data_IF_018673028114
#
_entry.id   IF_018673028114
#
_cell.length_a   1.000
_cell.length_b   1.000
_cell.length_c   1.000
_cell.angle_alpha   90.00
_cell.angle_beta   90.00
_cell.angle_gamma   90.00
#
_symmetry.space_group_name_H-M   'P 1'
#
loop_
_entity.id
_entity.type
_entity.pdbx_description
1 polymer ?
#
# COMPACT_ATOMS: atom_id res chain seq x y z
N UNK A 1 -3.82 9.38 -1.21
CA UNK A 1 -3.26 9.35 -0.12
C UNK A 1 -2.57 8.05 0.97
N UNK A 2 -2.01 8.08 1.03
CA UNK A 2 -1.38 6.86 1.84
C UNK A 2 -1.91 6.52 3.79
N UNK A 3 -1.86 5.59 4.22
CA UNK A 3 -2.36 5.30 5.34
C UNK A 3 -2.09 3.69 6.24
N UNK A 4 -2.08 3.61 6.81
CA UNK A 4 -1.85 2.24 7.75
C UNK A 4 -3.10 2.10 8.07
N UNK A 5 -3.80 0.69 8.29
CA UNK A 5 -5.07 -0.26 8.38
C UNK A 5 -5.07 -1.06 8.99
N UNK A 6 -5.60 -1.14 10.48
CA UNK A 6 -6.42 -2.77 10.68
C UNK A 6 -6.92 -3.36 9.59
N UNK A 7 -6.90 -4.94 8.79
CA UNK A 7 -7.48 -4.86 7.68
C UNK A 7 -7.86 -6.80 8.96
N UNK A 8 -9.06 -7.13 9.07
CA UNK A 8 -9.32 -8.53 9.42
C UNK A 8 -9.94 -9.39 7.93
N UNK A 9 -9.15 -10.33 8.40
CA UNK A 9 -9.47 -11.52 7.30
C UNK A 9 -8.93 -13.13 7.88
N UNK A 10 -9.45 -13.74 7.37
CA UNK A 10 -9.80 -15.72 7.96
C UNK A 10 -9.63 -14.98 9.70
N UNK A 11 -10.18 -14.23 10.38
CA UNK A 11 -10.62 -14.04 11.74
C UNK A 11 -8.88 -13.60 12.09
N UNK A 12 -8.00 -13.16 11.44
CA UNK A 12 -7.18 -12.57 12.38
C UNK A 12 -6.93 -11.23 11.56
N UNK A 13 -6.14 -9.87 12.55
CA UNK A 13 -6.08 -9.27 12.32
C UNK A 13 -4.94 -8.32 11.60
N UNK A 14 -4.64 -7.76 10.79
CA UNK A 14 -3.08 -7.42 10.19
C UNK A 14 -3.44 -6.05 9.96
N UNK A 15 -1.96 -5.39 9.82
CA UNK A 15 -1.71 -4.11 9.18
C UNK A 15 -1.18 -4.11 7.84
N UNK A 16 -2.29 -3.53 7.11
CA UNK A 16 -1.67 -2.84 5.67
C UNK A 16 -1.26 -1.49 5.33
N UNK A 17 -0.42 -1.27 4.68
CA UNK A 17 -0.55 -0.01 3.70
C UNK A 17 -1.93 0.05 2.73
N UNK A 18 -2.76 1.34 2.52
CA UNK A 18 -4.05 1.52 2.41
C UNK A 18 -4.02 3.12 1.38
N UNK A 19 -4.05 2.71 0.39
CA UNK A 19 -3.67 4.30 -0.64
C UNK A 19 -5.68 4.52 -1.20
N UNK A 20 -5.47 5.60 -0.90
CA UNK A 20 -7.00 6.24 -1.13
C UNK A 20 -6.75 7.55 -2.53
N UNK A 21 -7.66 7.58 -3.09
CA UNK A 21 -7.82 8.38 -4.17
C UNK A 21 -8.18 10.03 -3.46
N UNK A 22 -8.38 10.64 -4.25
CA UNK A 22 -8.88 12.73 -3.52
C UNK A 22 -9.99 12.40 -3.33
N UNK A 23 -11.29 11.44 -3.20
CA UNK A 23 -12.56 10.93 -2.51
C UNK A 23 -12.41 10.63 -1.40
N UNK A 24 -11.34 9.86 -1.53
CA UNK A 24 -11.39 9.11 0.03
C UNK A 24 -11.33 7.81 -0.44
N UNK A 25 -11.70 7.65 -1.44
CA UNK A 25 -11.92 5.44 -1.60
C UNK A 25 -10.70 5.52 -2.04
N UNK A 26 -10.59 3.87 -1.66
CA UNK A 26 -9.53 2.87 -1.49
C UNK A 26 -9.33 2.56 -2.77
N UNK A 27 -7.98 2.55 -3.37
CA UNK A 27 -7.58 2.32 -4.82
C UNK A 27 -6.86 1.20 -4.91
N UNK A 28 -5.83 0.91 -3.72
CA UNK A 28 -4.59 -0.14 -3.42
C UNK A 28 -4.46 -0.44 -2.09
N UNK A 29 -4.01 -1.68 -1.78
CA UNK A 29 -3.67 -2.02 -0.56
C UNK A 29 -2.15 -3.22 -0.64
N UNK A 30 -1.49 -3.31 0.56
CA UNK A 30 -0.30 -3.92 0.28
C UNK A 30 -0.72 -5.27 0.08
N UNK A 31 -0.34 -6.11 -0.57
CA UNK A 31 -0.54 -7.65 -0.77
C UNK A 31 -0.08 -8.60 0.90
N UNK A 32 0.84 -7.82 1.32
CA UNK A 32 1.50 -8.40 2.47
C UNK A 32 1.23 -7.48 3.96
N UNK A 33 0.53 -8.46 4.56
CA UNK A 33 0.81 -7.65 5.69
C UNK A 33 2.30 -6.91 6.22
N UNK A 34 2.22 -5.74 7.04
CA UNK A 34 3.23 -5.05 7.14
C UNK A 34 4.08 -4.93 8.67
N UNK A 35 5.03 -4.87 8.46
CA UNK A 35 6.08 -5.11 9.99
C UNK A 35 6.99 -3.64 10.18
N UNK A 36 6.86 -3.07 11.70
CA UNK A 36 7.77 -2.58 11.85
C UNK A 36 9.03 -2.09 11.27
N UNK A 37 9.36 -1.34 10.59
CA UNK A 37 11.13 -1.50 10.03
C UNK A 37 11.71 -0.34 10.39
N UNK A 38 13.19 0.02 10.50
CA UNK A 38 14.09 1.06 10.28
C UNK A 38 15.39 0.55 10.36
N UNK A 39 16.50 1.71 10.19
CA UNK A 39 17.60 1.59 10.03
C UNK A 39 18.13 2.27 11.78
N UNK A 40 17.35 2.72 12.36
CA UNK A 40 17.87 3.34 13.91
C UNK A 40 16.72 2.67 14.91
N UNK A 41 17.21 2.55 15.73
CA UNK A 41 16.31 2.68 16.80
C UNK A 41 15.11 3.64 17.02
N UNK A 42 15.55 4.81 16.55
CA UNK A 42 14.28 6.04 17.08
C UNK A 42 13.55 5.93 15.27
N UNK A 43 13.95 5.34 13.88
CA UNK A 43 13.30 5.58 13.08
C UNK A 43 11.74 3.58 13.03
N UNK A 44 12.59 2.78 14.06
CA UNK A 44 11.26 2.17 14.40
C UNK A 44 10.57 2.33 15.58
N UNK A 45 10.87 3.17 16.39
CA UNK A 45 10.14 3.50 17.34
C UNK A 45 9.24 4.42 16.41
N UNK A 46 9.36 5.33 15.57
CA UNK A 46 8.69 6.38 14.83
C UNK A 46 7.61 5.48 13.69
N UNK A 47 8.18 4.31 12.90
CA UNK A 47 7.48 3.62 12.47
C UNK A 47 6.68 2.78 13.23
N UNK A 48 6.66 1.77 14.15
CA UNK A 48 6.16 1.34 15.50
C UNK A 48 4.59 3.01 15.65
N UNK A 49 4.99 4.00 15.81
CA UNK A 49 3.85 5.17 16.06
C UNK A 49 2.91 5.06 14.77
N UNK A 50 3.53 5.08 13.53
CA UNK A 50 2.16 5.02 12.57
C UNK A 50 1.26 4.41 12.47
N UNK A 51 2.14 2.50 13.04
CA UNK A 51 1.35 1.06 13.09
C UNK A 51 0.18 1.41 14.43
N UNK A 52 0.50 2.29 15.69
CA UNK A 52 -0.20 1.96 16.49
C UNK A 52 -1.95 3.42 16.13
N UNK A 53 -1.16 4.33 15.51
CA UNK A 53 -2.20 5.29 14.65
C UNK A 53 -3.64 4.60 14.39
N UNK A 54 -3.30 3.25 13.41
CA UNK A 54 -4.01 2.60 12.59
C UNK A 54 -5.14 2.37 13.70
N UNK A 55 -5.44 1.43 14.66
CA UNK A 55 -6.20 1.66 15.48
C UNK A 55 -6.65 2.29 16.08
N UNK A 56 -6.54 3.51 15.26
CA UNK A 56 -7.62 4.91 15.70
C UNK A 56 -8.79 4.94 14.76
N UNK A 57 -8.41 4.32 14.06
CA UNK A 57 -9.67 4.53 12.45
C UNK A 57 -10.67 2.90 12.79
N UNK A 58 -11.57 2.91 12.21
CA UNK A 58 -12.16 1.59 11.91
C UNK A 58 -11.92 0.86 11.56
N UNK A 59 -11.74 -0.67 12.11
CA UNK A 59 -11.10 -1.78 11.04
C UNK A 59 -11.99 -2.32 9.70
N UNK A 60 -11.24 -2.69 8.93
CA UNK A 60 -11.69 -2.79 7.57
C UNK A 60 -11.84 -4.11 7.43
N UNK A 61 -12.71 -4.89 6.54
CA UNK A 61 -12.71 -6.34 6.34
C UNK A 61 -12.15 -6.40 4.81
N UNK A 62 -11.74 -7.47 4.98
CA UNK A 62 -10.71 -7.75 3.60
C UNK A 62 -12.14 -7.68 2.48
N UNK A 63 -12.65 -8.70 2.95
CA UNK A 63 -13.99 -9.02 1.93
C UNK A 63 -15.20 -7.97 1.21
N UNK A 64 -15.24 -6.56 1.88
CA UNK A 64 -15.93 -5.52 1.90
C UNK A 64 -15.21 -4.41 0.98
N UNK A 65 -14.19 -4.70 0.95
CA UNK A 65 -12.88 -3.44 0.36
C UNK A 65 -13.34 -3.69 -1.26
N UNK A 66 -13.44 -2.46 -2.02
CA UNK A 66 -14.13 -2.03 -3.41
C UNK A 66 -12.78 -1.13 -3.87
N UNK A 67 -11.89 -1.35 -4.42
CA UNK A 67 -11.18 -0.99 -5.37
C UNK A 67 -11.60 -0.07 -6.57
N UNK A 68 -11.31 1.15 -6.37
CA UNK A 68 -12.01 2.56 -7.36
C UNK A 68 -10.67 2.59 -8.34
N UNK A 69 -10.82 2.75 -9.90
CA UNK A 69 -9.65 3.19 -10.11
C UNK A 69 -8.80 4.45 -9.99
N UNK A 70 -7.30 4.77 -9.62
CA UNK A 70 -7.18 6.39 -9.23
C UNK A 70 -7.83 7.10 -10.82
N UNK A 71 -8.57 8.11 -9.80
CA UNK A 71 -9.01 9.48 -11.12
C UNK A 71 -8.36 10.13 -11.87
N UNK A 72 -7.91 9.36 -13.53
CA UNK A 72 -7.15 9.75 -14.69
C UNK A 72 -7.51 11.31 -14.86
N UNK A 73 -7.73 12.19 -13.91
CA UNK A 73 -7.90 13.27 -14.49
C UNK A 73 -6.47 13.94 -15.05
N UNK A 74 -7.14 13.39 -16.13
CA UNK A 74 -6.78 14.29 -17.67
C UNK A 74 -5.46 14.56 -18.20
N UNK A 75 -5.02 13.63 -19.29
CA UNK A 75 -5.06 14.32 -21.04
C UNK A 75 -4.47 13.59 -21.37
N UNK A 76 -4.62 13.35 -23.30
CA UNK A 76 -4.96 12.15 -24.23
C UNK A 76 -2.89 12.52 -24.39
N UNK A 77 -2.78 11.07 -23.76
CA UNK A 77 -1.36 9.91 -24.90
C UNK A 77 -1.88 9.41 -25.40
N UNK A 78 -1.92 9.29 -26.70
CA UNK A 78 -1.65 8.25 -27.71
C UNK A 78 -0.47 6.71 -27.65
N UNK A 79 -1.64 5.85 -27.97
CA UNK A 79 -0.91 4.61 -27.55
C UNK A 79 -0.10 4.40 -28.86
N UNK A 80 0.77 5.26 -28.52
CA UNK A 80 2.07 4.91 -29.57
C UNK A 80 2.89 3.43 -29.51
N UNK A 81 2.52 2.14 -29.86
CA UNK A 81 3.10 1.12 -30.20
C UNK A 81 4.90 1.80 -30.30
N UNK A 82 5.65 0.82 -28.94
CA UNK A 82 6.92 0.40 -28.77
C UNK A 82 7.46 -0.93 -28.18
N UNK A 83 7.85 -2.22 -28.79
CA UNK A 83 8.34 -2.96 -28.32
C UNK A 83 9.58 -2.83 -27.60
N UNK A 84 10.01 -3.66 -26.16
CA UNK A 84 10.90 -4.05 -26.47
C UNK A 84 11.14 -3.60 -24.67
N UNK A 85 11.94 -4.74 -24.31
CA UNK A 85 13.25 -4.51 -23.15
C UNK A 85 12.62 -5.09 -21.63
N UNK A 86 12.53 -6.12 -21.41
CA UNK A 86 13.13 -6.76 -20.29
C UNK A 86 14.43 -6.65 -19.69
N UNK A 87 14.96 -6.01 -19.05
CA UNK A 87 15.67 -6.19 -18.48
C UNK A 87 15.84 -6.55 -16.62
N UNK A 88 16.02 -7.54 -16.78
CA UNK A 88 16.09 -8.75 -15.02
C UNK A 88 17.24 -7.59 -14.82
N UNK A 89 17.60 -6.76 -13.50
CA UNK A 89 19.02 -6.88 -13.21
C UNK A 89 18.97 -7.61 -11.79
N UNK A 90 20.67 -8.09 -12.12
CA UNK A 90 20.84 -8.90 -10.98
C UNK A 90 21.38 -8.87 -9.58
N UNK A 91 21.67 -10.13 -8.91
CA UNK A 91 22.37 -9.62 -7.89
C UNK A 91 23.42 -10.99 -8.02
N UNK A 92 24.61 -10.75 -8.23
CA UNK A 92 25.70 -11.43 -7.93
C UNK A 92 26.44 -11.41 -7.32
N UNK A 93 25.93 -12.74 -5.78
CA UNK A 93 26.99 -13.44 -4.87
C UNK A 93 28.49 -13.48 -5.13
N UNK A 94 29.06 -12.92 -4.39
CA UNK A 94 30.34 -13.29 -4.42
C UNK A 94 30.83 -14.37 -3.51
#
# INVERSE_FOLDING_TARGET
MWDYRVIVHEKMFYIHEVYYNDKGDITAISENPMYPCGESLDELKGDMGYFLRAFDRPVLKKEEIRFVPMDRTGNNISCGNTKGAEKTHTRKRR
#
